data_IF_508339305184
#
_entry.id   IF_508339305184
#
_cell.length_a   1.000
_cell.length_b   1.000
_cell.length_c   1.000
_cell.angle_alpha   90.00
_cell.angle_beta   90.00
_cell.angle_gamma   90.00
#
_symmetry.space_group_name_H-M   'P 1'
#
loop_
_entity.id
_entity.type
_entity.pdbx_description
1 polymer ?
#
# COMPACT_ATOMS: atom_id res chain seq x y z
N UNK A 1 -3.52 33.73 -8.98
CA UNK A 1 -3.08 32.50 -8.80
C UNK A 1 -3.37 31.44 -7.86
N UNK A 2 -3.73 30.24 -9.23
CA UNK A 2 -4.54 29.10 -8.19
C UNK A 2 -3.07 28.30 -7.80
N UNK A 3 -3.46 28.24 -6.28
CA UNK A 3 -2.70 27.99 -5.37
C UNK A 3 -2.34 26.43 -5.86
N UNK A 4 -1.33 25.84 -6.19
CA UNK A 4 -0.77 24.58 -6.07
C UNK A 4 -1.42 23.35 -5.13
N UNK A 5 -2.30 22.86 -5.62
CA UNK A 5 -2.87 21.74 -4.09
C UNK A 5 -1.95 20.74 -4.15
N UNK A 6 -1.29 20.27 -3.19
CA UNK A 6 -0.15 19.22 -2.77
C UNK A 6 -0.72 18.89 -1.26
N UNK A 7 -1.11 17.88 -1.22
CA UNK A 7 -1.65 17.43 0.02
C UNK A 7 -0.54 17.60 1.10
N UNK A 8 -1.04 18.10 2.29
CA UNK A 8 0.17 18.17 3.44
C UNK A 8 0.95 17.02 3.96
N UNK A 9 1.86 16.81 4.08
CA UNK A 9 2.18 16.09 4.71
C UNK A 9 1.61 14.90 6.14
N UNK A 10 1.42 16.35 6.61
CA UNK A 10 0.71 15.48 7.84
C UNK A 10 -0.78 14.99 7.90
N UNK A 11 -1.38 14.76 6.57
CA UNK A 11 -2.29 14.29 5.94
C UNK A 11 -1.94 13.47 5.47
N UNK A 12 -0.83 12.73 5.21
CA UNK A 12 -0.15 11.60 4.59
C UNK A 12 -0.10 10.55 5.53
N UNK A 13 -1.00 8.91 5.07
CA UNK A 13 -1.12 8.15 6.32
C UNK A 13 -0.37 6.73 5.52
N UNK A 14 0.56 5.92 6.22
CA UNK A 14 0.98 4.78 5.32
C UNK A 14 0.56 3.49 6.34
N UNK A 15 -0.11 2.84 6.33
CA UNK A 15 -0.72 1.34 6.55
C UNK A 15 0.43 -0.01 6.10
N UNK A 16 1.23 -0.37 6.57
CA UNK A 16 2.07 -1.79 6.50
C UNK A 16 1.51 -3.04 6.14
N UNK A 17 1.11 -3.73 5.67
CA UNK A 17 0.65 -4.82 6.06
C UNK A 17 1.79 -6.07 6.21
N UNK A 18 1.86 -6.41 7.40
CA UNK A 18 2.71 -7.38 7.95
C UNK A 18 2.38 -8.30 8.69
N UNK A 19 1.18 -9.36 8.19
CA UNK A 19 0.39 -10.24 8.57
C UNK A 19 0.77 -11.33 7.95
N UNK A 20 1.59 -11.38 7.19
CA UNK A 20 1.18 -13.20 6.53
C UNK A 20 2.54 -13.85 7.21
N UNK A 21 2.14 -15.43 6.73
CA UNK A 21 3.08 -16.27 7.62
C UNK A 21 4.32 -16.39 6.85
N UNK A 22 4.71 -16.20 6.05
CA UNK A 22 5.76 -16.33 4.76
C UNK A 22 5.92 -17.53 4.68
N UNK A 23 4.91 -18.50 4.33
CA UNK A 23 5.46 -20.26 4.42
C UNK A 23 5.98 -20.47 3.32
N UNK A 24 6.31 -20.12 2.24
CA UNK A 24 7.16 -19.86 1.10
C UNK A 24 8.83 -19.88 1.18
N UNK A 25 9.04 -19.31 2.50
CA UNK A 25 10.57 -19.02 3.00
C UNK A 25 11.04 -20.14 3.69
N UNK A 26 9.91 -21.23 3.97
CA UNK A 26 10.62 -21.88 4.90
C UNK A 26 11.89 -22.51 4.16
N UNK A 27 12.70 -23.55 5.16
CA UNK A 27 13.23 -23.04 6.73
C UNK A 27 13.45 -21.86 7.04
N UNK A 28 13.85 -20.97 6.37
CA UNK A 28 14.10 -19.83 6.61
C UNK A 28 13.54 -18.82 7.99
N UNK A 29 11.81 -18.97 6.97
CA UNK A 29 10.81 -18.17 7.89
C UNK A 29 10.54 -19.30 9.03
N UNK A 30 10.05 -18.35 9.92
CA UNK A 30 8.89 -19.33 10.86
C UNK A 30 8.05 -18.43 11.41
N UNK A 31 6.69 -18.68 12.06
CA UNK A 31 5.72 -18.50 12.96
C UNK A 31 5.65 -17.26 13.07
N UNK A 32 6.89 -17.13 14.06
CA UNK A 32 7.13 -16.20 15.03
C UNK A 32 8.35 -14.88 14.12
N UNK A 33 8.87 -15.32 13.11
CA UNK A 33 9.90 -14.73 12.11
C UNK A 33 9.52 -15.29 10.39
N UNK A 34 8.23 -14.56 10.49
CA UNK A 34 8.15 -14.86 8.80
C UNK A 34 8.82 -13.46 8.15
N UNK A 35 8.53 -13.82 6.66
CA UNK A 35 9.34 -13.37 5.30
C UNK A 35 9.79 -11.68 5.51
N UNK A 36 8.86 -11.27 6.52
CA UNK A 36 8.82 -9.53 6.42
C UNK A 36 9.70 -9.10 7.98
N UNK A 37 10.07 -10.17 8.34
CA UNK A 37 10.86 -9.49 10.24
C UNK A 37 12.41 -10.18 9.76
N UNK A 38 13.00 -11.15 8.79
CA UNK A 38 13.99 -11.46 7.94
C UNK A 38 15.25 -10.38 7.79
N UNK A 39 16.06 -10.59 7.47
CA UNK A 39 16.98 -9.69 7.36
C UNK A 39 17.96 -10.78 6.30
N UNK A 40 17.23 -10.62 4.93
CA UNK A 40 17.62 -11.35 3.75
C UNK A 40 18.81 -10.29 2.95
N UNK A 41 18.41 -8.94 2.89
CA UNK A 41 18.95 -7.78 2.20
C UNK A 41 19.82 -7.01 3.16
N UNK A 42 21.18 -7.39 3.36
CA UNK A 42 21.68 -6.65 4.51
C UNK A 42 21.15 -6.57 6.20
N UNK A 43 21.79 -5.32 6.80
CA UNK A 43 21.41 -5.44 8.06
C UNK A 43 19.88 -4.81 8.62
N UNK A 44 19.13 -4.86 7.58
CA UNK A 44 17.44 -4.34 8.07
C UNK A 44 16.69 -5.49 7.77
N UNK A 45 15.92 -6.08 8.22
CA UNK A 45 14.79 -6.64 7.61
C UNK A 45 13.71 -6.04 6.72
N UNK A 46 12.95 -7.07 5.97
CA UNK A 46 12.14 -6.23 4.77
C UNK A 46 10.85 -4.93 5.28
N UNK A 47 10.56 -5.44 6.83
CA UNK A 47 9.64 -4.49 7.04
C UNK A 47 10.20 -3.47 7.58
N UNK A 48 11.46 -2.93 8.26
CA UNK A 48 12.26 -2.08 8.54
C UNK A 48 12.60 -1.08 7.31
N UNK A 49 13.15 -2.07 6.33
CA UNK A 49 13.20 -1.24 4.92
C UNK A 49 12.11 -0.60 4.36
N UNK A 50 10.77 -1.51 4.61
CA UNK A 50 9.77 -0.52 4.17
C UNK A 50 9.04 0.41 5.11
N UNK A 51 9.38 1.00 6.53
CA UNK A 51 9.10 1.76 7.35
C UNK A 51 10.07 3.02 6.72
N UNK A 52 11.61 2.73 6.84
CA UNK A 52 12.74 3.19 6.50
C UNK A 52 12.42 4.09 4.91
N UNK A 53 11.89 3.42 4.01
CA UNK A 53 11.80 3.85 2.59
C UNK A 53 10.32 5.19 2.97
N UNK A 54 9.57 5.40 3.56
CA UNK A 54 8.33 5.87 3.70
C UNK A 54 8.20 6.95 5.43
N UNK A 55 9.51 7.10 5.29
CA UNK A 55 9.80 7.71 6.77
C UNK A 55 10.16 9.32 6.38
N UNK A 56 10.82 9.49 5.31
CA UNK A 56 11.42 10.77 4.69
C UNK A 56 10.01 11.91 3.96
N UNK A 57 8.99 10.75 3.49
CA UNK A 57 7.57 11.25 2.93
C UNK A 57 6.18 11.22 3.80
N UNK A 58 6.63 10.78 5.06
CA UNK A 58 5.26 10.56 5.85
C UNK A 58 5.69 10.25 7.51
N UNK A 59 5.23 11.35 8.30
CA UNK A 59 6.04 11.39 9.76
C UNK A 59 5.17 10.56 10.19
N UNK A 60 6.79 9.45 11.36
CA UNK A 60 6.47 8.45 11.98
C UNK A 60 4.85 8.55 12.75
N UNK A 61 4.62 9.20 13.04
CA UNK A 61 3.06 9.09 13.86
C UNK A 61 2.07 8.58 12.85
N UNK A 62 2.15 8.84 11.52
CA UNK A 62 1.35 8.36 10.71
C UNK A 62 1.42 6.93 9.95
N UNK A 63 2.43 6.27 10.39
CA UNK A 63 2.51 4.99 10.09
C UNK A 63 2.08 3.95 10.80
N UNK A 64 1.43 2.87 10.49
CA UNK A 64 0.79 2.08 11.47
C UNK A 64 1.45 0.75 10.13
N UNK A 65 1.72 0.22 11.66
CA UNK A 65 1.78 -1.75 10.72
C UNK A 65 1.07 -2.94 11.04
N UNK A 66 0.37 -3.10 10.12
CA UNK A 66 -0.87 -4.17 11.18
C UNK A 66 -0.09 -5.51 10.80
N UNK A 67 -0.29 -6.54 11.76
CA UNK A 67 0.04 -7.51 12.13
C UNK A 67 -0.77 -8.88 13.07
N UNK A 68 -0.14 -9.72 12.89
CA UNK A 68 -0.61 -10.76 13.62
C UNK A 68 -0.29 -10.93 15.23
N UNK A 69 -1.23 -11.19 15.87
CA UNK A 69 -0.88 -10.93 17.73
C UNK A 69 0.43 -11.61 18.45
N UNK A 70 1.09 -12.87 16.72
CA UNK A 70 2.23 -13.64 17.47
C UNK A 70 3.12 -12.90 16.91
N UNK A 71 3.54 -12.40 15.72
CA UNK A 71 4.55 -11.72 15.70
C UNK A 71 4.43 -9.66 16.07
N UNK A 72 3.77 -9.50 16.45
CA UNK A 72 3.58 -7.82 17.11
C UNK A 72 4.71 -7.53 18.19
N UNK A 73 5.14 -8.53 19.12
CA UNK A 73 6.42 -8.38 20.33
C UNK A 73 7.70 -8.35 19.38
N UNK A 74 7.61 -9.06 17.93
CA UNK A 74 8.79 -8.65 17.46
C UNK A 74 8.99 -7.43 16.60
N UNK A 75 7.80 -7.09 15.99
CA UNK A 75 7.67 -6.06 14.65
C UNK A 75 7.79 -4.64 15.94
N UNK A 76 7.31 -4.85 17.23
CA UNK A 76 7.65 -3.66 18.44
C UNK A 76 9.31 -3.77 18.79
N UNK A 77 9.64 -5.21 18.75
CA UNK A 77 11.30 -4.19 18.72
C UNK A 77 12.19 -4.31 17.61
N UNK A 78 11.53 -4.50 16.59
CA UNK A 78 12.26 -4.18 15.21
C UNK A 78 12.15 -2.50 14.67
N UNK A 79 10.45 -2.01 15.40
CA UNK A 79 10.95 -0.81 15.17
C UNK A 79 10.81 -0.06 16.37
N UNK A 80 11.13 0.01 17.37
CA UNK A 80 11.36 0.88 18.36
C UNK A 80 11.21 2.58 17.89
N UNK A 81 10.99 3.07 17.33
CA UNK A 81 10.93 4.57 17.11
C UNK A 81 9.75 4.77 16.37
N UNK A 82 8.76 3.70 15.89
CA UNK A 82 7.19 4.11 15.58
C UNK A 82 6.46 3.86 17.18
N UNK A 83 5.38 5.00 17.17
CA UNK A 83 4.77 4.77 18.22
C UNK A 83 4.08 3.32 18.67
N UNK A 84 4.07 2.72 19.92
CA UNK A 84 3.57 1.26 19.99
C UNK A 84 1.94 0.82 19.67
N UNK A 85 1.16 2.23 19.75
CA UNK A 85 0.02 2.18 19.30
C UNK A 85 -0.25 1.90 17.62
N UNK A 86 1.05 2.00 16.84
CA UNK A 86 0.84 2.05 15.58
C UNK A 86 1.48 0.61 15.00
N UNK A 87 1.65 -0.10 16.20
CA UNK A 87 1.72 -1.46 15.96
C UNK A 87 0.62 -1.96 16.13
N UNK A 88 -0.01 -2.26 15.22
CA UNK A 88 -1.53 -2.93 15.60
C UNK A 88 -2.16 -4.98 14.93
N UNK A 89 -2.38 -5.16 16.29
CA UNK A 89 -2.05 -6.62 16.47
C UNK A 89 -3.61 -6.99 15.87
N UNK A 90 -3.92 -7.82 14.87
CA UNK A 90 -4.89 -8.52 14.15
C UNK A 90 -5.60 -9.56 15.03
N UNK A 91 -6.38 -10.13 15.28
CA UNK A 91 -6.59 -11.27 17.06
C UNK A 91 -6.82 -12.34 15.83
N UNK A 92 -7.29 -12.02 14.74
CA UNK A 92 -7.83 -13.19 13.46
C UNK A 92 -7.22 -12.76 12.15
N UNK A 93 -6.13 -12.79 11.52
CA UNK A 93 -5.87 -12.45 9.78
C UNK A 93 -7.45 -12.92 8.66
N UNK A 94 -7.92 -11.25 8.25
CA UNK A 94 -8.86 -11.79 7.88
C UNK A 94 -8.80 -11.37 6.33
N UNK A 95 -8.17 -11.84 5.39
CA UNK A 95 -7.83 -10.80 4.64
C UNK A 95 -7.44 -9.77 4.14
N UNK A 96 -7.03 -9.36 3.27
CA UNK A 96 -6.51 -7.78 2.88
C UNK A 96 -7.45 -6.78 3.11
N UNK A 97 -9.09 -7.38 2.92
CA UNK A 97 -10.36 -5.92 3.23
C UNK A 97 -10.52 -5.53 4.67
N UNK A 98 -9.94 -6.60 5.24
CA UNK A 98 -10.55 -6.32 7.13
C UNK A 98 -9.15 -5.34 7.63
N UNK A 99 -8.16 -5.79 7.00
CA UNK A 99 -7.08 -4.95 7.38
C UNK A 99 -6.77 -3.64 7.26
N UNK A 100 -7.50 -3.21 5.53
CA UNK A 100 -8.03 -1.84 5.11
C UNK A 100 -8.67 -1.17 5.73
N UNK A 101 -9.94 -1.87 6.33
CA UNK A 101 -11.00 -1.16 7.04
C UNK A 101 -10.48 -1.05 8.50
N UNK A 102 -9.04 -1.71 8.94
CA UNK A 102 -9.15 -1.16 10.39
C UNK A 102 -7.86 -0.03 10.29
N UNK A 103 -7.06 0.07 9.26
CA UNK A 103 -6.58 0.71 8.64
C UNK A 103 -6.91 1.96 8.01
N UNK A 104 -8.28 1.97 7.79
CA UNK A 104 -9.07 3.49 7.29
C UNK A 104 -9.65 3.90 8.65
N UNK A 105 -10.55 2.69 9.54
CA UNK A 105 -10.63 3.57 10.94
C UNK A 105 -9.47 4.37 12.04
N UNK A 106 -8.18 3.38 11.53
CA UNK A 106 -6.90 4.12 12.49
C UNK A 106 -6.92 5.74 11.74
N UNK A 107 -6.54 5.44 10.17
CA UNK A 107 -6.89 6.96 9.53
C UNK A 107 -7.79 8.07 9.89
N UNK A 108 -8.79 7.32 9.74
CA UNK A 108 -10.27 8.30 9.91
C UNK A 108 -10.12 8.98 11.74
N UNK A 109 -9.54 8.00 13.09
CA UNK A 109 -9.30 8.84 14.03
C UNK A 109 -8.59 9.76 14.45
N UNK A 110 -7.95 10.09 13.19
CA UNK A 110 -6.66 11.15 13.47
C UNK A 110 -7.18 12.31 12.27
N UNK A 111 -8.04 11.65 10.86
CA UNK A 111 -8.12 12.68 10.07
C UNK A 111 -8.56 11.95 8.65
N UNK A 112 -10.27 12.92 8.74
CA UNK A 112 -11.05 12.24 7.88
C UNK A 112 -11.25 12.84 6.22
N UNK A 113 -9.88 13.55 6.32
CA UNK A 113 -9.47 13.91 5.26
C UNK A 113 -8.22 13.28 4.50
N UNK A 114 -7.63 12.75 5.59
CA UNK A 114 -6.51 11.91 5.14
C UNK A 114 -6.29 11.14 3.78
N UNK A 115 -4.99 10.90 2.97
CA UNK A 115 -4.87 10.23 2.30
C UNK A 115 -3.97 9.11 2.71
N UNK A 116 -4.34 7.85 2.73
CA UNK A 116 -3.58 6.64 2.83
C UNK A 116 -2.91 5.66 1.70
N UNK A 117 -1.51 5.31 1.93
CA UNK A 117 -1.04 4.46 1.11
C UNK A 117 -1.08 2.81 2.23
N UNK A 118 -1.59 2.17 1.74
CA UNK A 118 -1.62 0.66 1.97
C UNK A 118 -0.11 -0.20 1.30
N UNK A 119 0.53 -0.61 1.90
CA UNK A 119 1.64 -1.21 1.25
C UNK A 119 2.09 -2.56 1.69
N UNK A 120 2.51 -3.56 1.27
CA UNK A 120 2.99 -4.92 1.67
C UNK A 120 4.61 -4.66 2.14
N UNK A 121 5.23 -5.46 3.65
CA UNK A 121 5.63 -5.18 4.21
C UNK A 121 6.98 -6.29 3.59
N UNK A 122 7.01 -6.98 2.42
CA UNK A 122 8.01 -7.80 2.02
C UNK A 122 8.35 -7.44 0.38
N UNK A 123 8.41 -6.43 0.16
CA UNK A 123 9.16 -5.77 -1.00
C UNK A 123 9.77 -5.22 -0.82
N UNK A 124 10.90 -5.65 -1.95
CA UNK A 124 12.16 -5.05 -2.62
C UNK A 124 12.55 -4.16 -3.57
N UNK A 125 12.53 -3.12 -2.71
CA UNK A 125 12.74 -1.69 -3.93
C UNK A 125 13.92 -0.86 -3.98
N UNK A 126 14.95 -1.34 -4.41
CA UNK A 126 16.22 -1.13 -5.11
C UNK A 126 16.13 0.68 -5.09
N UNK A 127 15.38 1.44 -5.87
CA UNK A 127 15.45 2.33 -6.47
C UNK A 127 14.52 3.22 -4.97
N UNK A 128 14.64 3.41 -3.98
CA UNK A 128 13.97 4.12 -2.86
C UNK A 128 13.57 5.94 -3.33
N UNK A 129 14.43 6.76 -3.76
CA UNK A 129 14.07 7.94 -4.39
C UNK A 129 13.44 8.36 -5.01
N UNK A 130 13.19 7.17 -6.21
CA UNK A 130 12.20 7.16 -7.31
C UNK A 130 10.38 6.47 -6.45
N UNK A 131 10.41 5.71 -5.76
CA UNK A 131 9.28 5.07 -5.05
C UNK A 131 8.75 5.84 -4.25
N UNK A 132 9.64 6.55 -3.85
CA UNK A 132 8.84 8.05 -2.90
C UNK A 132 8.88 9.01 -3.64
N UNK A 133 9.25 9.60 -4.79
CA UNK A 133 8.64 9.95 -5.68
C UNK A 133 7.40 9.69 -6.36
N UNK A 134 7.04 8.61 -6.82
CA UNK A 134 5.78 8.10 -7.38
C UNK A 134 4.94 7.79 -6.03
N UNK A 135 5.16 7.42 -4.96
CA UNK A 135 4.24 7.24 -3.63
C UNK A 135 3.90 8.85 -3.41
N UNK A 136 4.53 10.18 -3.82
CA UNK A 136 4.37 11.63 -3.34
C UNK A 136 3.38 11.35 -4.57
N UNK A 137 3.30 11.43 -5.85
CA UNK A 137 2.66 11.59 -6.74
C UNK A 137 1.15 11.05 -6.57
N UNK A 138 0.81 9.63 -6.17
CA UNK A 138 0.32 9.06 -5.92
C UNK A 138 -0.82 9.46 -4.84
N UNK A 139 -0.42 10.13 -3.68
CA UNK A 139 -1.02 10.59 -2.31
C UNK A 139 -1.31 12.18 -3.29
N UNK A 140 -0.71 13.10 -4.04
CA UNK A 140 -1.30 14.42 -4.85
C UNK A 140 -2.50 13.99 -5.66
N UNK A 141 -2.30 12.81 -6.14
CA UNK A 141 -3.65 12.27 -7.21
C UNK A 141 -4.93 11.99 -6.32
N UNK A 142 -4.42 10.77 -5.54
CA UNK A 142 -5.70 10.32 -4.51
C UNK A 142 -6.46 11.69 -3.81
N UNK A 143 -5.67 12.31 -2.99
CA UNK A 143 -6.11 13.67 -2.17
C UNK A 143 -7.26 14.66 -3.26
N UNK A 144 -7.00 14.15 -4.47
CA UNK A 144 -8.16 15.10 -5.40
C UNK A 144 -9.19 14.85 -5.88
N UNK A 145 -9.47 13.66 -5.20
CA UNK A 145 -10.85 13.13 -5.98
C UNK A 145 -10.93 11.46 -5.65
N UNK A 146 -12.20 10.82 -6.02
CA UNK A 146 -12.61 9.65 -5.93
C UNK A 146 -11.71 8.51 -6.14
N UNK A 147 -10.53 8.64 -6.49
CA UNK A 147 -10.05 7.89 -6.96
C UNK A 147 -8.96 6.57 -6.52
N UNK A 148 -9.06 5.50 -6.81
CA UNK A 148 -8.10 4.36 -6.09
C UNK A 148 -7.02 4.69 -6.74
N UNK A 149 -6.04 4.93 -6.42
CA UNK A 149 -4.38 4.85 -7.04
C UNK A 149 -3.97 3.57 -6.68
N UNK A 150 -3.33 2.68 -8.32
CA UNK A 150 -2.17 1.47 -7.66
C UNK A 150 -1.05 1.87 -8.14
N UNK A 151 0.01 1.25 -8.16
CA UNK A 151 1.49 0.95 -8.43
C UNK A 151 1.05 0.14 -9.46
N UNK A 152 1.70 0.13 -10.87
CA UNK A 152 2.01 -0.84 -11.15
C UNK A 152 3.21 -1.01 -12.07
N UNK A 153 4.18 -2.13 -11.81
CA UNK A 153 5.52 -2.53 -11.88
C UNK A 153 5.64 -3.22 -13.91
N UNK A 154 6.32 -1.95 -14.86
CA UNK A 154 6.80 -2.88 -16.26
C UNK A 154 7.26 -4.40 -16.00
N UNK A 155 6.25 -4.79 -16.78
CA UNK A 155 6.72 -6.65 -16.40
C UNK A 155 7.98 -6.67 -17.37
N UNK A 156 8.85 -7.55 -16.85
CA UNK A 156 10.05 -7.97 -17.74
C UNK A 156 9.91 -9.26 -17.61
N UNK A 157 9.25 -10.24 -17.50
CA UNK A 157 8.83 -11.87 -17.89
C UNK A 157 7.41 -12.19 -17.83
N UNK A 158 7.26 -13.13 -18.06
CA UNK A 158 5.79 -13.72 -18.32
C UNK A 158 5.40 -14.44 -17.18
N UNK A 159 5.55 -13.54 -15.84
CA UNK A 159 5.03 -14.57 -14.07
C UNK A 159 3.79 -14.58 -14.48
N UNK A 160 3.30 -15.83 -14.23
CA UNK A 160 2.22 -16.05 -13.85
C UNK A 160 1.71 -16.20 -12.22
N UNK A 161 2.56 -15.79 -11.27
CA UNK A 161 2.45 -16.04 -9.98
C UNK A 161 1.86 -13.88 -9.65
N UNK A 162 1.72 -13.53 -10.60
CA UNK A 162 1.58 -12.05 -10.53
C UNK A 162 0.14 -12.06 -11.18
N UNK A 163 -0.87 -11.04 -10.35
CA UNK A 163 -1.48 -10.33 -11.32
C UNK A 163 -0.86 -8.76 -12.23
N UNK A 164 -2.14 -8.45 -12.87
CA UNK A 164 -1.34 -8.02 -14.36
C UNK A 164 -3.01 -6.97 -14.24
N UNK A 165 -2.63 -5.49 -14.52
CA UNK A 165 -3.30 -4.03 -14.57
C UNK A 165 -3.05 -4.23 -16.41
N UNK A 166 -3.79 -3.90 -17.06
CA UNK A 166 -4.04 -3.11 -18.05
C UNK A 166 -4.04 -1.88 -18.26
N UNK A 167 -3.33 -0.94 -18.85
CA UNK A 167 -3.40 0.49 -19.12
C UNK A 167 -3.71 0.84 -19.91
N UNK A 168 -4.50 1.93 -19.96
CA UNK A 168 -5.48 2.74 -20.90
C UNK A 168 -4.88 4.19 -20.77
N UNK A 169 -5.54 4.94 -21.09
CA UNK A 169 -5.07 6.57 -21.70
C UNK A 169 -3.73 6.95 -20.68
N UNK A 170 -3.12 7.92 -20.89
CA UNK A 170 -2.00 8.62 -20.00
C UNK A 170 -3.27 9.50 -19.47
N UNK A 171 -3.43 9.99 -17.56
CA UNK A 171 -3.92 11.07 -17.42
C UNK A 171 -3.41 12.10 -17.14
N UNK A 172 -4.05 13.56 -17.36
CA UNK A 172 -3.06 14.33 -17.40
C UNK A 172 -2.87 15.36 -15.97
N UNK A 173 -2.17 15.63 -15.42
CA UNK A 173 -2.70 16.20 -13.97
C UNK A 173 -3.85 17.12 -13.85
N UNK A 174 -4.23 16.89 -13.18
CA UNK A 174 -5.55 17.73 -12.53
C UNK A 174 -5.22 19.45 -12.94
N UNK A 175 -5.84 19.95 -13.03
CA UNK A 175 -6.15 20.96 -13.54
C UNK A 175 -5.64 22.07 -12.26
N UNK A 176 -4.50 23.17 -12.19
CA UNK A 176 -4.05 23.44 -10.80
C UNK A 176 -2.64 22.75 -10.13
N UNK A 177 -2.70 21.31 -10.63
CA UNK A 177 -1.91 20.48 -10.34
C UNK A 177 -0.53 20.57 -10.36
N UNK A 178 0.07 20.54 -9.44
CA UNK A 178 1.86 20.37 -9.78
C UNK A 178 2.11 19.22 -10.62
N UNK A 179 2.70 19.60 -12.30
CA UNK A 179 2.91 17.99 -12.54
C UNK A 179 3.80 17.08 -12.59
N UNK A 180 2.94 16.19 -12.20
CA UNK A 180 3.42 14.35 -11.56
C UNK A 180 4.89 13.99 -12.40
N UNK A 181 5.88 13.62 -11.55
CA UNK A 181 6.86 12.93 -12.38
C UNK A 181 6.75 11.94 -12.47
N UNK A 182 5.92 11.26 -12.22
CA UNK A 182 5.00 10.30 -13.04
C UNK A 182 4.02 10.00 -13.65
N UNK A 183 3.89 8.81 -14.81
CA UNK A 183 3.11 8.49 -15.88
C UNK A 183 1.92 7.99 -15.15
N UNK A 184 0.62 8.44 -14.90
CA UNK A 184 -0.50 7.96 -14.77
C UNK A 184 -0.88 7.59 -15.53
N UNK A 185 -2.12 6.64 -15.48
CA UNK A 185 -2.48 5.57 -16.78
C UNK A 185 -4.04 5.26 -16.15
N UNK A 186 -5.08 5.19 -16.70
CA UNK A 186 -6.29 4.74 -16.30
C UNK A 186 -6.19 3.48 -16.81
N UNK A 187 -6.56 2.41 -15.27
CA UNK A 187 -6.44 0.86 -15.29
C UNK A 187 -8.23 1.10 -15.97
N UNK A 188 -7.89 0.10 -16.94
CA UNK A 188 -8.78 -0.86 -17.52
C UNK A 188 -9.76 -1.84 -17.16
N UNK A 189 -8.06 -3.21 -16.79
CA UNK A 189 -8.56 -4.08 -16.12
C UNK A 189 -7.61 -4.99 -15.05
N UNK A 190 -8.38 -5.43 -14.72
CA UNK A 190 -7.06 -6.49 -13.51
C UNK A 190 -7.69 -7.79 -13.81
N UNK A 191 -6.11 -8.13 -14.15
CA UNK A 191 -6.26 -10.01 -14.45
C UNK A 191 -5.52 -10.46 -13.23
N UNK A 192 -5.59 -11.50 -12.40
CA UNK A 192 -5.31 -12.49 -11.52
C UNK A 192 -4.85 -13.65 -11.75
N UNK A 193 -3.36 -13.78 -11.96
CA UNK A 193 -3.14 -14.88 -12.43
C UNK A 193 -2.89 -15.65 -13.59
N UNK A 194 -2.56 -14.66 -14.85
CA UNK A 194 -2.81 -15.59 -15.97
C UNK A 194 -1.91 -16.66 -16.33
N UNK A 195 -2.37 -18.12 -17.08
CA UNK A 195 -1.65 -18.68 -17.92
C UNK A 195 -0.35 -18.02 -18.59
N UNK A 196 0.75 -18.87 -19.09
CA UNK A 196 2.45 -18.38 -19.74
C UNK A 196 1.61 -17.61 -20.77
N UNK A 197 1.18 -18.41 -21.80
CA UNK A 197 0.53 -17.79 -23.23
C UNK A 197 -0.38 -16.29 -22.65
N UNK A 198 -0.78 -16.12 -22.10
CA UNK A 198 -1.79 -14.81 -21.93
C UNK A 198 -0.45 -13.90 -21.01
N UNK A 199 0.28 -14.20 -20.21
CA UNK A 199 1.03 -13.99 -19.40
C UNK A 199 2.24 -12.71 -20.52
N UNK A 200 2.69 -13.68 -21.54
CA UNK A 200 3.60 -13.62 -22.36
C UNK A 200 2.89 -12.22 -23.39
N UNK A 201 1.42 -12.37 -23.64
CA UNK A 201 0.93 -11.51 -24.66
C UNK A 201 1.06 -10.29 -23.95
N UNK A 202 0.73 -10.20 -22.65
CA UNK A 202 0.69 -9.04 -21.90
C UNK A 202 2.17 -8.29 -22.11
N UNK A 203 3.24 -9.02 -21.83
CA UNK A 203 4.39 -8.73 -21.68
C UNK A 203 4.65 -7.99 -23.11
N UNK A 204 4.80 -8.46 -24.30
CA UNK A 204 4.59 -8.51 -25.56
C UNK A 204 3.96 -6.91 -26.19
N UNK A 205 2.72 -6.96 -25.54
CA UNK A 205 1.62 -6.04 -25.75
C UNK A 205 2.26 -4.46 -25.49
N UNK A 206 3.20 -4.77 -23.68
CA UNK A 206 3.89 -3.85 -23.06
C UNK A 206 2.32 -2.50 -22.68
N UNK A 207 1.51 -2.62 -22.70
CA UNK A 207 0.07 -1.90 -21.98
C UNK A 207 -0.39 -2.87 -20.79
N UNK A 208 0.73 -3.54 -20.18
CA UNK A 208 0.27 -4.13 -18.90
C UNK A 208 1.39 -3.87 -18.11
N UNK A 209 1.07 -3.83 -16.54
CA UNK A 209 1.71 -3.59 -15.42
C UNK A 209 1.27 -4.63 -14.72
N UNK A 210 2.42 -5.27 -13.78
CA UNK A 210 2.18 -6.08 -12.62
C UNK A 210 1.78 -5.31 -11.46
N UNK A 211 0.82 -5.91 -10.68
CA UNK A 211 0.02 -5.39 -10.08
C UNK A 211 1.26 -5.67 -8.64
N UNK A 212 1.28 -4.49 -8.10
CA UNK A 212 2.38 -4.37 -6.92
C UNK A 212 1.54 -4.75 -5.53
N UNK A 213 0.41 -4.69 -5.52
CA UNK A 213 -0.39 -4.79 -4.15
C UNK A 213 -0.41 -3.76 -3.39
N UNK A 214 0.32 -2.57 -3.81
CA UNK A 214 0.17 -1.09 -3.24
C UNK A 214 -1.12 -0.01 -3.84
N UNK A 215 -1.85 0.08 -2.51
CA UNK A 215 -2.98 1.06 -3.28
C UNK A 215 -2.92 2.26 -2.36
N UNK A 216 -3.15 3.58 -2.72
CA UNK A 216 -3.15 4.93 -2.34
C UNK A 216 -5.03 5.31 -2.56
N UNK A 217 -5.28 6.36 -1.47
CA UNK A 217 -6.84 6.41 -1.66
C UNK A 217 -6.88 7.87 -0.35
N UNK A 218 -8.22 8.11 -0.45
CA UNK A 218 -8.75 9.35 0.18
C UNK A 218 -9.54 8.30 1.54
N UNK A 219 -9.17 8.59 2.71
CA UNK A 219 -10.34 7.85 3.60
C UNK A 219 -12.08 7.72 3.28
N UNK A 220 -12.47 9.15 2.42
CA UNK A 220 -13.92 9.19 1.56
C UNK A 220 -13.70 8.61 0.96
N UNK A 221 -12.47 8.09 0.22
CA UNK A 221 -12.87 6.83 -0.86
C UNK A 221 -12.66 5.91 -0.69
N UNK A 222 -12.23 4.89 0.57
CA UNK A 222 -12.32 3.74 0.86
C UNK A 222 -13.74 3.29 1.86
N UNK A 223 -13.71 4.74 2.55
CA UNK A 223 -15.32 4.63 3.23
C UNK A 223 -16.72 4.28 2.36
N UNK A 224 -16.48 5.26 1.31
CA UNK A 224 -17.74 5.33 0.55
C UNK A 224 -17.69 3.67 -0.20
N UNK A 225 -16.20 3.25 -1.09
CA UNK A 225 -16.09 1.95 -1.30
C UNK A 225 -16.67 0.72 -0.28
N UNK A 226 -16.23 1.01 0.86
CA UNK A 226 -16.83 -0.11 2.07
C UNK A 226 -17.99 0.30 1.70
N UNK A 227 -18.87 1.12 1.81
CA UNK A 227 -20.37 1.45 2.55
C UNK A 227 -21.42 0.58 1.18
N UNK A 228 -20.61 0.61 -0.49
CA UNK A 228 -21.18 0.47 -1.80
C UNK A 228 -21.22 -1.06 -1.43
N UNK A 229 -20.13 -1.92 -1.20
CA UNK A 229 -19.78 -3.15 -1.37
C UNK A 229 -19.34 -3.62 -0.18
N UNK A 230 -19.24 -3.08 0.92
CA UNK A 230 -19.29 -4.31 2.22
C UNK A 230 -19.40 -3.35 3.23
N UNK A 231 -20.77 -3.44 3.40
CA UNK A 231 -21.52 -2.62 4.45
C UNK A 231 -21.21 -3.10 5.86
N UNK A 232 -21.09 -4.23 6.03
CA UNK A 232 -20.72 -4.48 7.59
C UNK A 232 -19.37 -4.31 8.04
N UNK A 233 -18.19 -4.48 6.78
CA UNK A 233 -17.32 -3.76 7.15
C UNK A 233 -17.24 -2.16 7.21
N UNK A 234 -17.94 -1.83 6.97
CA UNK A 234 -17.80 -0.06 6.30
C UNK A 234 -18.81 0.01 7.88
N UNK A 235 -19.49 -0.38 8.69
CA UNK A 235 -20.05 -0.36 9.87
C UNK A 235 -19.06 -0.62 10.95
N UNK A 236 -18.32 -1.22 10.90
CA UNK A 236 -17.32 -1.37 11.71
C UNK A 236 -15.75 -0.24 11.57
N UNK A 237 -16.09 -0.11 10.78
CA UNK A 237 -14.87 1.02 10.31
C UNK A 237 -15.68 2.35 11.35
N UNK A 238 -16.80 2.73 10.90
CA UNK A 238 -17.50 3.59 11.76
C UNK A 238 -16.92 3.21 13.28
N UNK A 239 -17.64 1.87 14.05
CA UNK A 239 -17.59 2.14 15.83
C UNK A 239 -16.15 2.04 15.86
N UNK A 240 -15.15 2.08 14.74
CA UNK A 240 -13.70 1.70 15.38
C UNK A 240 -12.79 2.78 15.69
N UNK A 241 -13.56 4.13 14.68
CA UNK A 241 -12.87 5.52 15.16
C UNK A 241 -13.96 6.74 15.72
N UNK A 242 -15.10 6.11 15.74
CA UNK A 242 -15.43 6.88 16.38
C UNK A 242 -15.44 6.70 18.30
#
# INVERSE_FOLDING_TARGET
MKKTISINPKDRFVIIMAGGRGERFWPISREKTPKQLIKLLGDRSFLQQAVDRVTPIVPQENIFVITNAVQAPEVRKQLPKLPKENVVAEPVGRDTCAAVTLGAAMVGARSTTGVMAVLPADHVIPEEKKFQTVLGDCFDLAARGQAIVTIGIKPTEPATGYGYIRTGNVLPPPAGAKKYKTTMFKAERFVEKPNYETALEYVNSGNYRWNAGMFIWSFVTVTNGLEAHQPEMAAACHRWFE
#
